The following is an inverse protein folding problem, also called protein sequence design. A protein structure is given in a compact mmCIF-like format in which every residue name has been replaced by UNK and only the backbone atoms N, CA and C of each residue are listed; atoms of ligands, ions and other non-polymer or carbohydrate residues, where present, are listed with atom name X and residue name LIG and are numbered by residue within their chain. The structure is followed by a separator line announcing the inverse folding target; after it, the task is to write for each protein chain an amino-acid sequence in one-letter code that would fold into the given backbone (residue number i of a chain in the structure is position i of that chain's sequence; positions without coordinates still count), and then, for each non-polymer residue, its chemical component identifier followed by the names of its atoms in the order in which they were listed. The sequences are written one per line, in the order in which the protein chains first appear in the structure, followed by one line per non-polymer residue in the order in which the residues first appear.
data_IF_640370130178
#
_entry.id   IF_640370130178
#
_cell.length_a   1.000
_cell.length_b   1.000
_cell.length_c   1.000
_cell.angle_alpha   90.00
_cell.angle_beta   90.00
_cell.angle_gamma   90.00
#
_symmetry.space_group_name_H-M   'P 1'
#
loop_
_entity.id
_entity.type
_entity.pdbx_description
1 polymer ?
#
# COMPACT_ATOMS: atom_id res chain seq x y z
N UNK A 1 1.09 4.75 -22.18
CA UNK A 1 1.73 4.58 -23.12
C UNK A 1 2.65 5.69 -23.31
N UNK A 2 3.13 6.73 -23.43
CA UNK A 2 3.90 7.65 -23.50
C UNK A 2 4.48 7.85 -22.62
N UNK A 3 4.91 7.37 -21.47
CA UNK A 3 5.78 7.39 -20.05
C UNK A 3 6.24 5.88 -19.88
N UNK A 4 6.13 4.61 -20.96
CA UNK A 4 5.95 3.29 -21.21
C UNK A 4 5.99 3.04 -19.30
N UNK A 5 4.85 3.44 -18.74
CA UNK A 5 4.72 3.07 -17.45
C UNK A 5 3.30 1.93 -17.69
N UNK A 6 3.29 0.94 -17.28
CA UNK A 6 2.43 -0.13 -17.61
C UNK A 6 1.83 -1.17 -16.62
N UNK A 7 2.53 -0.59 -15.52
CA UNK A 7 2.16 -1.33 -13.81
C UNK A 7 0.83 -1.18 -13.24
N UNK A 8 0.14 0.40 -13.53
CA UNK A 8 -0.81 0.83 -13.23
C UNK A 8 -2.05 0.62 -14.35
N UNK A 9 -3.07 -0.29 -13.78
CA UNK A 9 -3.73 -1.07 -14.38
C UNK A 9 -4.88 -0.67 -14.63
N UNK A 10 -5.69 -0.58 -15.14
CA UNK A 10 -7.00 0.03 -15.48
C UNK A 10 -8.40 -0.97 -15.84
N UNK A 11 -8.71 -1.35 -15.23
CA UNK A 11 -10.12 -2.32 -14.90
C UNK A 11 -10.88 -1.92 -14.97
N UNK A 12 -11.84 -1.10 -14.85
CA UNK A 12 -13.73 -0.50 -14.57
C UNK A 12 -13.50 0.14 -14.99
N UNK A 13 -13.02 1.45 -14.61
CA UNK A 13 -13.20 2.54 -15.34
C UNK A 13 -14.07 3.59 -14.58
N UNK A 14 -13.87 3.30 -13.36
CA UNK A 14 -14.88 4.35 -12.38
C UNK A 14 -14.48 3.98 -10.92
N UNK A 15 -13.04 4.06 -10.88
CA UNK A 15 -13.03 4.53 -9.64
C UNK A 15 -12.86 3.14 -8.24
N UNK A 16 -14.19 2.39 -9.02
CA UNK A 16 -14.25 1.16 -7.52
C UNK A 16 -13.35 0.14 -7.43
N UNK A 17 -12.53 -0.76 -8.56
CA UNK A 17 -12.03 -1.62 -8.13
C UNK A 17 -10.53 -1.52 -7.62
N UNK A 18 -10.10 -0.21 -7.84
CA UNK A 18 -8.61 0.39 -7.31
C UNK A 18 -7.45 -0.77 -7.62
N UNK A 19 -7.78 -1.30 -8.41
CA UNK A 19 -6.24 -1.75 -9.36
C UNK A 19 -5.63 -0.82 -9.93
N UNK A 20 -6.22 0.56 -10.28
CA UNK A 20 -5.27 1.84 -11.15
C UNK A 20 -4.95 2.80 -9.54
N UNK A 21 -4.74 2.11 -8.56
CA UNK A 21 -4.57 3.13 -7.65
C UNK A 21 -3.35 3.89 -7.71
N UNK A 22 -2.70 5.01 -7.27
CA UNK A 22 -1.47 5.51 -7.63
C UNK A 22 -1.76 6.50 -5.94
N UNK A 23 -0.06 6.78 -5.37
CA UNK A 23 -0.14 7.85 -4.29
C UNK A 23 0.24 9.42 -4.81
N UNK A 24 0.14 10.20 -4.12
CA UNK A 24 -0.19 11.55 -4.61
C UNK A 24 0.54 11.68 -3.39
N UNK A 25 1.78 12.24 -3.14
CA UNK A 25 2.92 12.74 -1.80
C UNK A 25 1.91 14.29 -1.85
N UNK A 26 1.65 14.92 -0.62
CA UNK A 26 1.44 16.15 -0.13
C UNK A 26 2.72 16.66 0.20
N UNK A 27 2.50 18.36 0.36
CA UNK A 27 3.97 19.05 0.76
C UNK A 27 4.44 18.84 2.41
N UNK A 28 3.42 18.36 2.70
CA UNK A 28 3.82 17.83 4.86
C UNK A 28 4.25 16.36 4.56
N UNK A 29 4.19 16.32 3.71
CA UNK A 29 4.93 14.60 3.52
C UNK A 29 4.29 13.20 3.51
N UNK A 30 2.64 13.83 3.45
CA UNK A 30 1.72 12.65 3.64
C UNK A 30 1.11 12.24 2.15
N UNK A 31 1.15 10.73 2.52
CA UNK A 31 0.78 9.90 1.15
C UNK A 31 -0.92 9.73 1.08
N UNK A 32 -1.52 10.10 0.03
CA UNK A 32 -3.00 9.86 -0.16
C UNK A 32 -3.07 9.02 -1.78
N UNK A 33 -3.47 7.80 -1.46
CA UNK A 33 -4.48 7.02 -2.42
C UNK A 33 -4.81 7.48 -3.35
N UNK A 34 -5.08 7.29 -4.49
CA UNK A 34 -5.89 7.49 -5.72
C UNK A 34 -6.73 6.58 -6.78
N UNK A 35 -7.38 6.44 -7.21
CA UNK A 35 -7.86 5.96 -8.34
C UNK A 35 -7.61 6.10 -9.25
N UNK A 36 -6.36 6.52 -10.55
CA UNK A 36 -5.80 6.86 -11.72
C UNK A 36 -7.51 6.78 -12.53
N UNK A 37 -8.05 6.01 -12.80
CA UNK A 37 -8.43 6.02 -13.97
C UNK A 37 -9.63 7.01 -13.76
N UNK A 38 -10.26 7.97 -12.61
CA UNK A 38 -11.09 8.63 -12.94
C UNK A 38 -10.47 10.12 -12.10
N UNK A 39 -9.06 10.08 -11.65
CA UNK A 39 -8.19 12.27 -11.57
C UNK A 39 -8.08 12.25 -12.45
N UNK A 40 -8.69 13.05 -12.93
CA UNK A 40 -8.33 14.22 -14.10
C UNK A 40 -6.78 14.67 -13.86
N UNK A 41 -6.16 14.92 -15.05
CA UNK A 41 -4.98 15.00 -15.36
C UNK A 41 -4.64 16.77 -15.31
N UNK A 42 -5.51 17.59 -15.27
CA UNK A 42 -5.39 18.59 -15.09
C UNK A 42 -5.33 19.13 -13.39
N UNK A 43 -6.07 17.77 -12.46
CA UNK A 43 -6.33 18.15 -10.94
C UNK A 43 -4.48 17.48 -10.38
N UNK A 44 -4.04 17.01 -11.05
CA UNK A 44 -2.56 16.05 -11.24
C UNK A 44 -1.77 16.85 -11.60
N UNK A 45 -1.88 18.23 -12.35
CA UNK A 45 -0.84 19.13 -12.75
C UNK A 45 -0.08 19.93 -11.81
N UNK A 46 1.46 19.68 -11.20
CA UNK A 46 2.31 20.30 -10.52
C UNK A 46 1.98 19.61 -9.30
N UNK A 47 1.56 18.18 -9.32
CA UNK A 47 1.43 17.59 -7.84
C UNK A 47 2.32 16.33 -8.29
N UNK A 48 3.17 16.03 -6.95
CA UNK A 48 4.06 14.46 -7.08
C UNK A 48 2.89 13.40 -6.89
N UNK A 49 3.30 12.47 -7.80
CA UNK A 49 2.83 11.08 -8.20
C UNK A 49 3.18 10.02 -8.06
N UNK A 50 3.59 9.09 -7.36
CA UNK A 50 3.85 7.71 -7.30
C UNK A 50 3.13 6.61 -8.08
N UNK A 51 3.74 6.07 -9.26
CA UNK A 51 3.02 4.57 -9.34
C UNK A 51 4.03 3.40 -8.82
N UNK A 52 3.42 2.30 -9.37
CA UNK A 52 3.87 1.12 -9.16
C UNK A 52 5.74 1.01 -9.02
N UNK A 53 5.91 1.44 -10.83
CA UNK A 53 7.23 1.73 -10.86
C UNK A 53 7.98 2.46 -9.91
N UNK A 54 7.83 3.26 -9.35
CA UNK A 54 8.67 4.40 -8.26
C UNK A 54 8.52 3.32 -6.70
N UNK A 55 7.73 2.51 -6.70
CA UNK A 55 8.04 1.92 -5.17
C UNK A 55 9.13 1.30 -5.29
N UNK A 56 10.09 0.19 -5.89
CA UNK A 56 10.90 -0.37 -6.15
C UNK A 56 12.30 0.40 -5.56
N UNK A 57 13.55 -0.16 -4.92
CA UNK A 57 14.42 0.90 -5.41
C UNK A 57 15.39 -0.08 -6.14
N UNK A 58 16.14 0.78 -5.94
CA UNK A 58 18.16 -0.02 -7.02
C UNK A 58 19.14 0.01 -6.02
N UNK A 59 19.91 -1.15 -6.23
CA UNK A 59 20.85 -1.04 -5.87
C UNK A 59 21.83 -0.18 -6.50
N UNK A 60 23.60 -0.29 -6.00
CA UNK A 60 24.80 0.50 -6.51
C UNK A 60 24.48 -0.09 -7.89
N UNK A 61 24.74 -1.24 -8.28
CA UNK A 61 24.35 -1.74 -9.87
C UNK A 61 23.39 -1.50 -10.65
N UNK A 62 22.43 -0.43 -9.90
CA UNK A 62 21.17 -0.18 -11.05
C UNK A 62 20.24 -0.84 -11.28
N UNK A 63 20.03 -2.34 -10.00
CA UNK A 63 19.09 -3.53 -10.24
C UNK A 63 17.90 -3.60 -9.86
N UNK A 64 16.93 -3.40 -10.33
CA UNK A 64 15.76 -3.15 -9.10
C UNK A 64 15.60 -3.92 -8.21
N UNK A 65 15.08 -3.15 -6.75
CA UNK A 65 15.44 -4.22 -5.46
C UNK A 65 13.71 -3.61 -5.46
N UNK A 66 12.90 -5.13 -4.84
CA UNK A 66 11.72 -4.71 -4.54
C UNK A 66 11.59 -3.84 -2.89
N UNK A 67 10.42 -3.28 -3.11
CA UNK A 67 10.33 -2.72 -1.56
C UNK A 67 9.76 -3.68 -0.70
N UNK A 68 9.81 -3.68 0.67
CA UNK A 68 9.38 -4.39 1.70
C UNK A 68 8.03 -5.00 1.05
N UNK A 69 7.20 -4.39 1.13
CA UNK A 69 5.63 -4.93 0.91
C UNK A 69 5.56 -5.81 -0.51
N UNK A 70 6.06 -4.98 -1.87
CA UNK A 70 6.70 -5.87 -2.99
C UNK A 70 7.01 -7.32 -2.47
N UNK A 71 8.00 -7.47 -2.26
CA UNK A 71 9.05 -8.35 -1.01
C UNK A 71 8.31 -9.56 -0.59
N UNK A 72 7.22 -8.97 0.25
CA UNK A 72 6.26 -9.96 1.20
C UNK A 72 5.23 -10.64 0.41
N UNK A 73 5.02 -9.68 -0.67
CA UNK A 73 3.83 -9.96 -1.44
C UNK A 73 4.50 -11.65 -2.95
N UNK A 74 5.46 -11.56 -2.91
CA UNK A 74 6.32 -12.31 -3.72
C UNK A 74 6.41 -13.35 -2.50
N UNK A 75 7.30 -13.26 -1.49
CA UNK A 75 7.44 -14.34 -0.41
C UNK A 75 5.80 -14.98 -0.37
N UNK A 76 4.91 -14.32 0.00
CA UNK A 76 3.78 -14.85 0.94
C UNK A 76 3.11 -15.29 -0.02
N UNK A 77 3.34 -15.35 -2.03
CA UNK A 77 2.64 -16.03 -2.63
C UNK A 77 1.06 -15.11 -2.78
N UNK A 78 1.14 -13.56 -2.91
CA UNK A 78 -0.38 -13.09 -2.63
C UNK A 78 -0.90 -12.91 -3.95
N UNK A 79 -0.48 -13.90 -4.63
CA UNK A 79 -0.95 -12.98 -6.28
C UNK A 79 -1.60 -14.29 -6.57
N UNK A 80 -2.44 -14.27 -8.09
CA UNK A 80 -2.80 -15.27 -8.55
C UNK A 80 -2.39 -14.84 -10.19
N UNK A 81 -3.39 -14.45 -11.16
CA UNK A 81 -3.59 -13.38 -11.87
C UNK A 81 -2.59 -12.36 -12.02
N UNK A 82 -2.20 -11.57 -11.10
CA UNK A 82 -1.67 -10.61 -10.42
C UNK A 82 -2.16 -9.00 -11.10
N UNK A 83 -3.36 -8.88 -12.03
CA UNK A 83 -4.03 -7.66 -12.16
C UNK A 83 -4.13 -6.66 -11.27
N UNK A 84 -4.09 -7.22 -10.11
CA UNK A 84 -5.10 -6.18 -8.85
C UNK A 84 -3.61 -5.67 -8.24
N UNK A 85 -2.75 -6.49 -8.27
CA UNK A 85 -1.32 -6.34 -7.70
C UNK A 85 -1.09 -4.71 -7.33
N UNK A 86 -0.95 -4.38 -8.06
CA UNK A 86 -0.07 -3.05 -8.09
C UNK A 86 -0.87 -2.24 -7.55
N UNK A 87 -2.37 -2.22 -7.45
CA UNK A 87 -3.03 -1.22 -6.79
C UNK A 87 -2.96 -1.77 -5.46
N UNK A 88 -2.98 -2.97 -5.34
CA UNK A 88 -2.85 -3.57 -3.39
C UNK A 88 -1.18 -3.09 -3.17
N UNK A 89 -0.43 -3.15 -3.43
CA UNK A 89 1.00 -2.74 -3.54
C UNK A 89 0.88 -1.18 -2.95
N UNK A 90 0.34 -0.28 -4.05
CA UNK A 90 0.39 1.29 -3.66
C UNK A 90 -0.55 1.71 -2.49
N UNK A 91 -1.89 0.78 -2.09
CA UNK A 91 -2.61 0.84 -0.85
C UNK A 91 -1.80 0.71 0.15
N UNK A 92 -1.17 -0.58 0.35
CA UNK A 92 -0.08 -1.28 1.38
C UNK A 92 0.62 -0.37 1.68
N UNK A 93 1.35 0.55 0.48
CA UNK A 93 2.68 1.56 0.75
C UNK A 93 2.36 2.22 1.31
N UNK A 94 1.23 3.17 1.07
CA UNK A 94 0.61 4.23 2.09
C UNK A 94 0.22 4.01 3.40
N UNK A 95 -0.60 2.83 3.58
CA UNK A 95 -0.66 2.58 4.62
C UNK A 95 0.77 2.20 5.66
N UNK A 96 1.90 1.80 4.87
CA UNK A 96 3.10 1.69 6.02
C UNK A 96 3.83 3.05 5.85
N UNK A 97 3.54 4.01 4.99
CA UNK A 97 3.79 5.37 4.98
C UNK A 97 3.05 6.04 6.41
N UNK A 98 2.25 6.09 6.38
CA UNK A 98 1.21 6.53 7.27
C UNK A 98 1.79 6.09 8.51
N UNK A 99 1.85 4.61 9.00
CA UNK A 99 2.00 3.88 10.71
C UNK A 99 3.35 4.57 10.67
N UNK A 100 4.20 5.22 9.62
CA UNK A 100 5.69 5.40 10.51
C UNK A 100 5.88 6.90 10.56
N UNK A 101 4.65 7.84 10.26
CA UNK A 101 4.43 8.86 11.03
C UNK A 101 3.65 9.10 12.26
N UNK A 102 2.65 8.17 11.89
CA UNK A 102 1.82 7.97 13.33
C UNK A 102 1.34 6.35 13.54
N UNK A 103 2.33 6.16 14.44
CA UNK A 103 2.27 4.50 15.13
C UNK A 103 1.09 4.43 15.63
N UNK A 104 0.24 3.18 15.68
CA UNK A 104 -1.05 2.35 16.48
C UNK A 104 -0.74 1.37 17.54
N UNK A 105 -1.80 1.74 18.23
CA UNK A 105 -1.94 0.25 18.70
C UNK A 105 -2.07 -1.21 18.18
N UNK A 106 -0.90 -2.41 18.74
CA UNK A 106 -1.06 -3.49 18.73
C UNK A 106 -2.69 -4.06 18.08
N UNK A 107 -3.53 -3.66 18.85
CA UNK A 107 -4.43 -4.35 18.96
C UNK A 107 -5.72 -3.87 17.78
N UNK A 108 -5.63 -2.34 17.05
CA UNK A 108 -6.05 -1.79 15.78
C UNK A 108 -5.43 -2.35 14.93
N UNK A 109 -4.43 -3.03 14.80
CA UNK A 109 -3.65 -3.59 13.21
C UNK A 109 -4.45 -4.30 12.25
N UNK A 110 -5.27 -5.32 12.98
CA UNK A 110 -5.63 -5.95 11.95
C UNK A 110 -7.19 -5.15 10.89
N UNK A 111 -7.64 -4.25 11.74
CA UNK A 111 -8.62 -3.49 11.49
C UNK A 111 -8.42 -2.20 10.74
N UNK A 112 -7.16 -1.95 10.33
CA UNK A 112 -6.25 -0.93 10.00
C UNK A 112 -5.67 -1.19 8.19
N UNK A 113 -5.07 -2.89 8.98
CA UNK A 113 -4.83 -3.30 7.20
C UNK A 113 -6.29 -3.59 6.42
N UNK A 114 -7.44 -4.10 6.72
CA UNK A 114 -8.42 -4.25 6.23
C UNK A 114 -8.85 -3.02 5.85
N UNK A 115 -9.08 -2.00 6.57
CA UNK A 115 -9.69 -0.29 6.19
C UNK A 115 -8.44 -0.13 4.87
N UNK A 116 -7.37 0.00 4.84
CA UNK A 116 -6.34 0.09 4.04
C UNK A 116 -6.57 -0.38 2.74
N UNK A 117 -6.78 -1.81 2.87
CA UNK A 117 -7.08 -2.66 1.69
C UNK A 117 -8.44 -2.95 1.25
N UNK A 118 -9.56 -2.71 1.97
CA UNK A 118 -10.74 -3.06 1.78
C UNK A 118 -11.35 -2.12 0.20
N UNK A 119 -10.81 -1.68 0.24
CA UNK A 119 -11.63 -0.68 -1.41
C UNK A 119 -11.05 -1.30 -2.83
N UNK A 120 -10.04 -1.99 -2.31
CA UNK A 120 -8.97 -2.83 -4.00
C UNK A 120 -9.63 -4.09 -4.36
N UNK A 121 -10.01 -4.54 -5.32
CA UNK A 121 -10.72 -6.15 -5.75
C UNK A 121 -10.11 -6.74 -6.50
N UNK A 122 -9.79 -7.82 -5.70
CA UNK A 122 -9.32 -8.95 -6.50
C UNK A 122 -10.51 -10.31 -6.60
N UNK A 123 -10.78 -10.66 -7.56
CA UNK A 123 -11.20 -11.86 -8.10
C UNK A 123 -10.85 -13.21 -7.79
N UNK A 124 -9.23 -13.42 -7.45
CA UNK A 124 -8.75 -14.96 -7.49
C UNK A 124 -8.23 -15.49 -5.89
N UNK A 125 -8.33 -14.30 -5.76
CA UNK A 125 -6.82 -14.72 -4.51
C UNK A 125 -7.88 -15.24 -2.86
N UNK A 126 -8.84 -14.83 -2.96
CA UNK A 126 -9.58 -14.69 -1.76
C UNK A 126 -9.25 -13.27 -0.44
N UNK A 127 -8.61 -12.90 -0.92
CA UNK A 127 -7.88 -11.57 0.13
C UNK A 127 -6.78 -12.13 1.18
N UNK A 128 -6.87 -12.92 1.85
CA UNK A 128 -6.05 -13.45 2.76
C UNK A 128 -4.34 -13.43 2.70
N UNK A 129 -3.87 -13.61 1.87
CA UNK A 129 -2.67 -13.79 2.01
C UNK A 129 -1.75 -12.09 1.59
N UNK A 130 -2.66 -11.22 0.77
CA UNK A 130 -2.50 -9.83 0.62
C UNK A 130 -2.47 -9.61 1.95
N UNK A 131 -3.46 -9.67 3.38
CA UNK A 131 -3.48 -9.40 4.49
C UNK A 131 -2.38 -10.16 5.62
N UNK A 132 -1.79 -11.18 5.34
CA UNK A 132 -0.49 -11.42 5.77
C UNK A 132 0.73 -11.17 5.35
N UNK A 133 0.74 -10.73 4.21
CA UNK A 133 2.03 -10.06 3.50
C UNK A 133 2.07 -8.60 4.48
N UNK A 134 0.83 -7.83 4.21
CA UNK A 134 1.00 -6.72 4.29
C UNK A 134 1.26 -6.50 6.60
N UNK A 135 0.62 -7.33 7.17
CA UNK A 135 0.66 -7.85 8.59
C UNK A 135 2.41 -8.21 9.00
N UNK A 136 2.73 -8.99 7.76
CA UNK A 136 3.82 -9.82 8.35
C UNK A 136 5.26 -8.41 8.29
N UNK A 137 5.07 -7.35 7.11
CA UNK A 137 6.37 -6.51 6.78
C UNK A 137 5.81 -5.25 8.17
N UNK A 138 4.43 -4.89 8.43
CA UNK A 138 4.22 -4.26 9.82
C UNK A 138 4.89 -4.83 10.87
N UNK A 139 4.97 -5.75 11.51
CA UNK A 139 4.88 -6.83 12.32
C UNK A 139 6.64 -6.52 12.37
N UNK A 140 7.81 -6.43 11.14
CA UNK A 140 9.07 -6.63 10.81
C UNK A 140 9.47 -5.29 11.26
N UNK A 141 8.79 -4.49 10.95
CA UNK A 141 9.17 -2.74 11.18
C UNK A 141 9.03 -1.94 12.16
N UNK A 142 10.15 -1.79 12.87
CA UNK A 142 10.18 -1.19 14.06
C UNK A 142 9.28 0.40 14.00
N UNK A 143 8.94 0.39 15.32
CA UNK A 143 7.68 2.09 15.29
C UNK A 143 6.51 2.15 14.76
N UNK A 144 6.12 0.83 13.65
CA UNK A 144 4.72 1.20 12.82
C UNK A 144 3.79 0.68 13.85
N UNK A 145 4.28 -0.25 15.04
CA UNK A 145 2.51 -0.54 16.30
C UNK A 145 3.22 -0.36 17.38
N UNK A 146 2.71 0.22 18.42
CA UNK A 146 2.86 0.15 19.53
C UNK A 146 2.29 -0.52 20.41
N UNK A 147 3.03 -1.71 21.77
CA UNK A 147 2.41 -2.58 22.49
C UNK A 147 1.90 -1.68 23.97
N UNK A 148 0.68 -1.27 24.02
CA UNK A 148 0.24 -0.75 25.29
C UNK A 148 0.39 -1.59 26.01
N UNK A 149 1.00 -1.46 26.93
CA UNK A 149 1.25 -2.06 28.12
C UNK A 149 0.34 -2.00 28.92
N UNK A 150 -0.96 -2.68 29.21
CA UNK A 150 -2.20 -2.43 29.94
C UNK A 150 -1.67 -2.05 31.37
N UNK A 151 -1.58 -0.71 32.28
CA UNK A 151 -1.02 -0.26 33.15
C UNK A 151 -2.72 -0.83 33.96
N UNK A 152 -2.21 -2.05 34.93
CA UNK A 152 -3.48 -2.64 35.73
C UNK A 152 -3.99 -0.93 36.66
N UNK A 153 -4.98 -1.27 36.43
CA UNK A 153 -5.82 0.35 37.30
C UNK A 153 -6.39 -0.63 38.49
N UNK A 154 -5.72 -1.50 38.57
CA UNK A 154 -5.96 -1.83 40.20
C UNK A 154 -4.58 -1.56 41.39
N UNK A 155 -5.09 -0.26 41.83
CA UNK A 155 -4.74 0.64 43.21
C UNK A 155 -5.28 1.52 43.45
N UNK A 156 -6.36 1.40 44.11
CA UNK A 156 -7.45 2.16 44.92
C UNK A 156 -8.51 1.64 45.52
#
# INVERSE_FOLDING_TARGET
EYLNLTGTRAACGQGVCRACTVIFDDAAGGARTAPACVTGAAWANGRTLRTIEGIAGRDPEGRVVPSAIQQAYLDHFSFQCSFCTPGFVMAATALVEELGRAPIPRAQLEDRIVAALNENICRCTGYIRYLEAVRAVILATPGLVIDVVATDARQG
#
